data_IF_444196223248
#
_entry.id   IF_444196223248
#
_cell.length_a   1.000
_cell.length_b   1.000
_cell.length_c   1.000
_cell.angle_alpha   90.00
_cell.angle_beta   90.00
_cell.angle_gamma   90.00
#
_symmetry.space_group_name_H-M   'P 1'
#
loop_
_entity.id
_entity.type
_entity.pdbx_description
1 polymer ?
#
# COMPACT_ATOMS: atom_id res chain seq x y z
N UNK A 1 4.58 19.36 17.98
CA UNK A 1 4.86 17.67 18.39
C UNK A 1 6.66 18.00 19.20
N UNK A 2 7.07 17.22 19.98
CA UNK A 2 8.33 16.89 21.07
C UNK A 2 9.20 15.78 20.05
N UNK A 3 9.99 16.61 19.55
CA UNK A 3 11.28 15.98 19.19
C UNK A 3 12.57 16.68 19.88
N UNK A 4 13.33 15.39 19.38
CA UNK A 4 15.14 15.50 19.59
C UNK A 4 15.75 15.58 18.57
N UNK A 5 16.49 16.30 17.83
CA UNK A 5 17.97 15.98 16.96
C UNK A 5 18.37 15.25 16.76
N UNK A 6 18.87 13.86 16.57
CA UNK A 6 19.77 12.80 16.54
C UNK A 6 21.46 13.32 16.29
N UNK A 7 21.05 13.70 14.98
CA UNK A 7 21.82 13.73 13.73
C UNK A 7 21.18 14.65 12.62
N UNK A 8 21.75 15.82 12.39
CA UNK A 8 21.78 16.67 10.98
C UNK A 8 23.27 17.02 10.02
N UNK A 9 22.46 16.89 8.98
CA UNK A 9 23.41 17.41 7.79
C UNK A 9 22.76 18.40 6.87
N UNK A 10 23.71 18.72 5.99
CA UNK A 10 22.75 19.49 4.75
C UNK A 10 21.84 19.13 4.37
N UNK A 11 20.40 19.76 4.53
CA UNK A 11 19.36 19.73 4.14
C UNK A 11 19.04 17.98 4.21
N UNK A 12 19.20 17.63 5.46
CA UNK A 12 19.29 15.89 6.11
C UNK A 12 18.84 16.02 7.41
N UNK A 13 17.92 15.52 8.10
CA UNK A 13 17.89 16.04 9.63
C UNK A 13 17.56 14.20 10.33
N UNK A 14 17.90 14.03 11.30
CA UNK A 14 17.23 12.64 12.06
C UNK A 14 16.89 12.90 12.98
N UNK A 15 15.74 12.75 13.79
CA UNK A 15 14.47 13.02 14.89
C UNK A 15 14.43 12.19 15.51
N UNK A 16 14.25 12.43 17.12
CA UNK A 16 13.82 11.25 17.36
C UNK A 16 12.37 11.49 18.62
N UNK A 17 11.14 11.11 18.19
CA UNK A 17 10.19 11.64 19.07
C UNK A 17 10.23 11.32 20.82
N UNK A 18 9.61 12.06 21.19
CA UNK A 18 9.64 11.90 22.89
C UNK A 18 8.65 11.43 23.04
N UNK A 19 8.26 10.34 22.49
CA UNK A 19 7.47 9.16 23.28
C UNK A 19 7.51 7.46 23.31
N UNK A 20 7.24 6.75 23.83
CA UNK A 20 7.88 5.52 23.90
C UNK A 20 7.38 4.85 23.16
N UNK A 21 6.43 4.98 22.22
CA UNK A 21 6.14 3.67 21.35
C UNK A 21 5.07 4.76 20.41
N UNK A 22 5.02 4.12 19.38
CA UNK A 22 4.50 4.75 17.84
C UNK A 22 3.27 3.37 17.46
N UNK A 23 2.31 4.00 16.77
CA UNK A 23 1.27 2.68 15.89
C UNK A 23 1.88 2.75 14.35
N UNK A 24 1.24 1.80 13.77
CA UNK A 24 2.01 1.50 12.81
C UNK A 24 0.80 2.77 11.65
N UNK A 25 -0.14 3.19 12.27
CA UNK A 25 -1.27 4.32 11.85
C UNK A 25 -0.44 5.59 12.20
N UNK A 26 0.25 5.68 13.33
CA UNK A 26 0.67 6.82 13.90
C UNK A 26 2.13 7.77 12.57
N UNK A 27 2.56 6.28 12.47
CA UNK A 27 3.82 6.23 11.59
C UNK A 27 3.44 6.63 10.21
N UNK A 28 2.84 6.17 9.56
CA UNK A 28 1.99 6.32 8.37
C UNK A 28 1.23 7.75 7.94
N UNK A 29 0.71 8.13 9.27
CA UNK A 29 0.22 9.47 9.23
C UNK A 29 1.60 11.02 9.18
N UNK A 30 2.13 10.48 10.09
CA UNK A 30 3.16 11.54 10.57
C UNK A 30 4.34 11.35 8.99
N UNK A 31 4.34 10.50 8.36
CA UNK A 31 5.38 10.63 7.30
C UNK A 31 4.44 10.76 6.10
N UNK A 32 3.39 10.53 5.75
CA UNK A 32 2.16 10.94 4.98
C UNK A 32 1.94 12.62 5.03
N UNK A 33 1.89 13.16 6.49
CA UNK A 33 1.48 14.73 6.64
C UNK A 33 3.38 15.45 6.36
N UNK A 34 4.48 14.79 6.62
CA UNK A 34 5.38 15.04 6.39
C UNK A 34 5.76 15.96 4.77
N UNK A 35 5.59 14.51 4.22
CA UNK A 35 5.64 14.47 2.29
C UNK A 35 4.60 15.87 1.97
N UNK A 36 3.48 15.75 2.51
CA UNK A 36 2.77 17.11 2.27
C UNK A 36 3.40 17.95 2.25
N UNK A 37 4.10 18.18 3.07
CA UNK A 37 5.21 19.64 3.33
C UNK A 37 5.84 20.41 2.47
N UNK A 38 5.34 21.78 2.14
CA UNK A 38 6.32 22.11 0.66
C UNK A 38 7.98 22.22 0.82
N UNK A 39 8.36 22.48 1.67
CA UNK A 39 9.64 22.19 2.10
C UNK A 39 10.59 20.61 2.27
N UNK A 40 9.52 19.66 2.09
CA UNK A 40 9.86 18.16 2.42
C UNK A 40 10.30 17.95 0.60
N UNK A 41 11.29 16.60 1.03
CA UNK A 41 11.74 16.34 -0.09
C UNK A 41 11.41 14.77 0.00
N UNK A 42 11.78 14.58 1.37
CA UNK A 42 11.79 12.97 1.25
C UNK A 42 11.30 12.88 3.37
N UNK A 43 10.64 11.86 3.18
CA UNK A 43 10.36 11.23 4.87
C UNK A 43 10.30 10.36 5.01
N UNK A 44 11.15 9.84 6.05
CA UNK A 44 10.89 7.76 6.14
C UNK A 44 10.93 8.30 7.95
N UNK A 45 9.53 7.73 8.53
CA UNK A 45 9.10 7.23 9.83
C UNK A 45 9.31 5.71 9.70
N UNK A 46 10.44 5.48 11.32
CA UNK A 46 10.64 4.03 11.94
C UNK A 46 10.02 3.81 13.62
N UNK A 47 8.64 3.67 13.29
CA UNK A 47 7.58 3.24 14.63
C UNK A 47 8.34 2.51 15.63
N UNK A 48 9.58 1.19 15.45
CA UNK A 48 9.92 1.06 16.16
C UNK A 48 10.85 1.81 17.18
N UNK A 49 11.91 2.68 16.86
CA UNK A 49 12.81 3.53 17.32
C UNK A 49 11.96 4.88 17.50
N UNK A 50 10.58 5.58 17.43
CA UNK A 50 10.39 6.64 16.74
C UNK A 50 11.44 7.69 16.25
N UNK A 51 12.16 7.21 15.32
CA UNK A 51 12.82 8.31 14.81
C UNK A 51 12.43 8.82 13.19
N UNK A 52 12.08 9.75 12.79
CA UNK A 52 11.87 10.32 11.75
C UNK A 52 13.27 10.66 10.99
N UNK A 53 13.81 10.45 9.80
CA UNK A 53 14.48 10.66 8.89
C UNK A 53 14.03 11.66 8.02
N UNK A 54 14.62 12.53 7.67
CA UNK A 54 13.83 13.79 7.08
C UNK A 54 15.14 14.64 6.26
N UNK A 55 14.67 14.40 4.76
CA UNK A 55 15.53 15.04 3.58
C UNK A 55 14.47 16.45 3.32
N UNK A 56 15.23 17.38 3.61
CA UNK A 56 14.34 18.64 3.34
C UNK A 56 14.78 19.65 2.47
N UNK A 57 14.39 21.16 2.00
CA UNK A 57 15.11 22.11 1.26
C UNK A 57 14.26 23.49 1.98
N UNK A 58 15.16 24.04 2.02
CA UNK A 58 15.05 26.10 2.30
C UNK A 58 15.35 25.92 3.96
N UNK A 59 14.90 26.59 4.62
CA UNK A 59 15.25 27.66 5.49
C UNK A 59 15.03 26.12 6.60
N UNK A 60 15.77 26.07 8.26
CA UNK A 60 16.12 24.97 8.76
C UNK A 60 14.98 25.55 9.94
N UNK A 61 14.94 26.87 10.15
CA UNK A 61 13.92 27.35 11.61
C UNK A 61 12.60 26.74 11.29
N UNK A 62 12.04 27.20 9.47
CA UNK A 62 10.72 27.29 8.96
C UNK A 62 10.34 25.86 9.11
N UNK A 63 11.56 24.94 9.11
CA UNK A 63 11.28 23.35 8.99
C UNK A 63 10.78 22.94 10.99
N UNK A 64 11.79 23.24 11.55
CA UNK A 64 11.47 22.92 13.32
C UNK A 64 10.43 23.43 13.33
N UNK A 65 10.22 24.60 13.01
CA UNK A 65 8.71 25.43 13.50
C UNK A 65 7.12 24.60 12.67
N UNK A 66 7.36 24.04 11.63
CA UNK A 66 6.31 23.80 11.07
C UNK A 66 6.08 21.94 12.31
N UNK A 67 7.58 21.01 12.18
CA UNK A 67 7.93 20.46 13.02
C UNK A 67 6.89 20.08 14.56
N UNK A 68 7.40 21.47 15.21
CA UNK A 68 7.29 22.19 16.33
C UNK A 68 5.91 21.98 16.63
N UNK A 69 4.80 22.57 15.18
CA UNK A 69 3.54 22.87 15.14
C UNK A 69 2.22 21.46 14.80
N UNK A 70 3.16 20.69 14.83
CA UNK A 70 2.26 19.22 14.63
C UNK A 70 1.89 18.93 15.79
N UNK A 71 0.13 18.52 15.02
CA UNK A 71 -0.79 17.97 15.98
C UNK A 71 -1.36 16.22 15.50
N UNK A 72 -1.42 15.69 15.47
CA UNK A 72 -2.15 14.23 15.52
C UNK A 72 -3.31 14.40 15.25
N UNK A 73 -3.96 15.49 15.80
CA UNK A 73 -5.80 15.63 15.38
C UNK A 73 -5.80 16.21 14.10
N UNK A 74 -4.74 17.28 14.30
CA UNK A 74 -4.28 18.17 12.64
C UNK A 74 -4.10 17.55 11.68
N UNK A 75 -3.16 16.46 11.31
CA UNK A 75 -2.84 15.48 10.87
C UNK A 75 -4.03 14.69 9.95
N UNK A 76 -5.17 14.00 11.24
CA UNK A 76 -5.95 13.43 10.86
C UNK A 76 -6.95 14.12 9.87
N UNK A 77 -7.34 15.04 10.23
CA UNK A 77 -7.93 15.99 9.41
C UNK A 77 -7.53 16.37 8.07
N UNK A 78 -6.22 16.47 7.94
CA UNK A 78 -6.01 16.98 6.64
C UNK A 78 -5.14 16.38 5.45
N UNK A 79 -4.68 14.92 6.04
CA UNK A 79 -3.76 13.60 5.59
C UNK A 79 -5.08 12.30 5.32
N UNK A 80 -5.03 12.05 4.47
CA UNK A 80 -6.23 10.76 3.88
C UNK A 80 -5.07 9.63 3.77
N UNK A 81 -4.82 8.46 4.58
CA UNK A 81 -4.08 7.48 4.46
C UNK A 81 -4.36 6.16 3.69
N UNK A 82 -4.56 5.50 3.05
CA UNK A 82 -4.96 3.89 1.84
C UNK A 82 -4.95 3.31 2.98
N UNK A 83 -6.15 2.68 3.17
CA UNK A 83 -6.67 1.87 3.33
C UNK A 83 -6.12 0.71 4.22
N UNK A 84 -5.06 0.30 3.22
CA UNK A 84 -4.10 -0.67 3.42
C UNK A 84 -2.53 -0.28 3.56
N UNK A 85 -2.00 -0.35 4.51
CA UNK A 85 -0.42 0.56 4.37
C UNK A 85 0.28 -0.63 4.23
N UNK A 86 1.51 -0.41 3.22
CA UNK A 86 2.52 -1.25 2.88
C UNK A 86 3.56 -2.04 3.99
N UNK A 87 3.33 -0.76 5.10
CA UNK A 87 4.10 -0.90 6.30
C UNK A 87 3.32 -2.18 7.18
N UNK A 88 1.98 -2.22 7.84
CA UNK A 88 1.00 -3.17 8.11
C UNK A 88 1.35 -4.61 7.74
N UNK A 89 1.16 -4.50 6.44
CA UNK A 89 1.81 -6.01 5.32
C UNK A 89 2.99 -6.47 5.71
N UNK A 90 4.32 -5.34 5.81
CA UNK A 90 5.01 -6.31 5.76
C UNK A 90 5.49 -6.29 7.23
N UNK A 91 4.92 -6.06 8.31
CA UNK A 91 4.96 -6.18 9.74
C UNK A 91 4.26 -7.78 9.64
N UNK A 92 3.10 -7.55 9.24
CA UNK A 92 2.42 -9.06 9.55
C UNK A 92 3.16 -10.22 8.97
N UNK A 93 4.01 -10.28 7.67
CA UNK A 93 4.70 -11.02 7.04
C UNK A 93 5.78 -11.32 8.11
N UNK A 94 6.30 -10.22 8.73
CA UNK A 94 7.46 -10.87 9.78
C UNK A 94 7.35 -11.43 11.08
N UNK A 95 6.23 -10.81 11.37
CA UNK A 95 5.60 -11.72 12.86
C UNK A 95 5.07 -13.18 12.59
N UNK A 96 4.41 -13.44 11.38
CA UNK A 96 4.23 -14.78 11.03
C UNK A 96 5.69 -15.57 11.09
N UNK A 97 6.92 -14.60 10.08
CA UNK A 97 7.80 -15.52 9.68
C UNK A 97 8.75 -16.02 11.10
N UNK A 98 8.70 -14.67 11.74
CA UNK A 98 9.76 -15.06 12.93
C UNK A 98 9.08 -16.03 14.07
N UNK A 99 7.86 -15.54 14.26
CA UNK A 99 6.99 -16.69 14.68
C UNK A 99 6.86 -18.48 14.31
N UNK A 100 6.62 -18.73 12.93
CA UNK A 100 7.25 -19.78 12.50
C UNK A 100 8.48 -20.31 13.11
N UNK A 101 9.79 -19.79 12.66
CA UNK A 101 10.88 -19.84 12.66
C UNK A 101 11.44 -20.08 14.30
N UNK A 102 10.88 -19.09 15.72
CA UNK A 102 11.17 -19.25 16.15
C UNK A 102 10.24 -20.86 17.00
N UNK A 103 9.09 -21.03 16.85
CA UNK A 103 8.21 -22.34 17.04
C UNK A 103 9.34 -23.64 16.40
N UNK A 104 9.70 -23.80 15.30
CA UNK A 104 10.44 -24.42 14.25
C UNK A 104 11.57 -25.05 15.69
N UNK A 105 12.24 -23.62 15.76
CA UNK A 105 13.95 -23.68 16.61
C UNK A 105 13.74 -24.56 18.30
N UNK A 106 12.44 -23.31 18.93
CA UNK A 106 12.37 -24.41 20.02
C UNK A 106 12.25 -25.36 19.99
N UNK A 107 11.00 -26.37 19.29
CA UNK A 107 10.48 -27.25 19.06
C UNK A 107 11.17 -28.33 19.22
N UNK A 108 12.55 -27.77 17.61
CA UNK A 108 14.06 -28.84 18.02
C UNK A 108 14.87 -29.24 18.58
N UNK A 109 14.99 -27.92 19.91
CA UNK A 109 15.96 -27.74 20.65
C UNK A 109 15.74 -28.92 21.92
N UNK A 110 14.23 -28.25 22.19
CA UNK A 110 13.92 -28.56 23.75
C UNK A 110 12.54 -29.39 23.61
N UNK A 111 12.00 -29.72 22.46
CA UNK A 111 10.93 -31.04 22.70
C UNK A 111 11.62 -32.18 22.51
N UNK A 112 11.77 -33.39 23.59
CA UNK A 112 11.48 -34.58 23.83
C UNK A 112 11.31 -35.22 22.20
N UNK A 113 11.84 -36.55 22.18
CA UNK A 113 11.81 -36.70 20.55
C UNK A 113 10.16 -37.49 20.44
N UNK A 114 9.30 -37.99 21.45
CA UNK A 114 8.25 -38.00 20.92
C UNK A 114 7.02 -37.42 20.95
N UNK A 115 7.34 -35.77 21.55
CA UNK A 115 6.64 -35.16 21.31
C UNK A 115 6.39 -34.67 20.15
N UNK A 116 7.92 -34.41 19.28
CA UNK A 116 8.66 -33.88 18.22
C UNK A 116 7.95 -34.43 17.21
N UNK A 117 7.51 -36.08 17.15
CA UNK A 117 6.95 -36.52 16.04
C UNK A 117 5.47 -36.82 15.96
N UNK A 118 5.08 -36.84 17.62
CA UNK A 118 3.32 -36.61 17.71
C UNK A 118 3.34 -35.05 17.01
N UNK A 119 3.77 -33.94 17.35
CA UNK A 119 3.80 -32.82 16.29
C UNK A 119 3.71 -32.78 14.77
N UNK A 120 4.84 -33.55 14.13
CA UNK A 120 5.01 -33.90 12.68
C UNK A 120 3.94 -34.60 12.21
N UNK A 121 3.33 -35.61 13.28
CA UNK A 121 2.33 -36.64 12.85
C UNK A 121 1.25 -35.27 12.93
N UNK A 122 0.97 -35.09 13.61
CA UNK A 122 -0.62 -34.05 14.01
C UNK A 122 -0.30 -32.25 12.61
N UNK A 123 1.07 -31.83 12.11
CA UNK A 123 0.40 -31.07 11.30
C UNK A 123 0.89 -31.85 9.88
N UNK A 124 1.16 -32.86 9.62
CA UNK A 124 1.25 -33.44 8.59
C UNK A 124 -0.53 -33.92 7.55
N UNK A 125 -1.65 -33.91 8.96
CA UNK A 125 -3.36 -33.70 8.52
C UNK A 125 -3.43 -32.83 7.74
N UNK A 126 -3.51 -31.86 7.49
CA UNK A 126 -3.95 -31.17 6.84
C UNK A 126 -3.45 -31.07 5.10
N UNK A 127 -1.86 -31.56 5.26
CA UNK A 127 -0.99 -31.82 3.68
C UNK A 127 -1.87 -32.85 2.98
N UNK A 128 -1.98 -34.25 3.77
CA UNK A 128 -2.28 -35.74 3.15
C UNK A 128 -4.13 -35.10 3.10
N UNK A 129 -4.77 -34.67 4.03
CA UNK A 129 -6.31 -34.07 3.22
C UNK A 129 -6.42 -33.39 2.03
N UNK A 130 -5.32 -32.74 1.80
CA UNK A 130 -5.05 -31.71 0.53
C UNK A 130 -4.80 -32.31 -0.51
N UNK A 131 -3.99 -33.25 -0.15
CA UNK A 131 -3.35 -34.39 -1.31
C UNK A 131 -4.35 -35.33 -1.59
N UNK A 132 -5.15 -36.20 -0.21
CA UNK A 132 -5.85 -37.15 -1.26
C UNK A 132 -7.29 -36.37 -1.69
N UNK A 133 -7.41 -35.07 -1.56
CA UNK A 133 -8.88 -34.58 -2.36
C UNK A 133 -8.33 -34.29 -3.35
N UNK A 134 -7.08 -34.10 -3.77
CA UNK A 134 -6.93 -33.71 -5.56
C UNK A 134 -6.84 -34.91 -5.39
N UNK A 135 -6.83 -36.48 -5.48
CA UNK A 135 -6.37 -37.66 -6.24
C UNK A 135 -7.65 -37.76 -6.43
N UNK A 136 -8.85 -37.72 -5.31
CA UNK A 136 -10.85 -38.06 -5.10
C UNK A 136 -10.81 -37.32 -6.71
N UNK A 137 -10.45 -35.84 -6.85
CA UNK A 137 -10.77 -35.28 -7.90
C UNK A 137 -10.37 -35.55 -9.28
N UNK A 138 -9.09 -36.64 -9.77
CA UNK A 138 -8.27 -37.12 -10.22
C UNK A 138 -7.47 -35.73 -11.33
N UNK A 139 -7.36 -34.98 -10.14
CA UNK A 139 -6.31 -33.71 -10.67
C UNK A 139 -5.04 -33.74 -10.25
N UNK A 140 -3.96 -33.50 -10.57
CA UNK A 140 -2.83 -33.90 -10.51
C UNK A 140 -2.45 -32.46 -10.05
N UNK A 141 -1.62 -32.11 -9.07
CA UNK A 141 -1.37 -30.29 -8.56
C UNK A 141 -0.43 -30.73 -7.62
N UNK A 142 0.16 -29.81 -7.60
CA UNK A 142 1.18 -29.57 -6.43
C UNK A 142 1.19 -30.09 -5.36
N UNK A 143 0.29 -29.91 -4.54
CA UNK A 143 -0.22 -30.74 -3.27
C UNK A 143 -0.68 -32.13 -3.03
N UNK A 144 -0.48 -32.77 -4.43
CA UNK A 144 -0.28 -34.31 -4.42
C UNK A 144 1.01 -34.74 -4.07
N UNK A 145 1.94 -33.98 -4.87
CA UNK A 145 3.51 -34.11 -5.19
C UNK A 145 3.78 -33.93 -3.46
N UNK A 146 3.42 -33.05 -2.53
CA UNK A 146 3.85 -32.46 -1.38
C UNK A 146 3.13 -33.38 -0.49
N UNK A 147 1.92 -34.21 -0.65
CA UNK A 147 1.20 -35.13 0.30
C UNK A 147 2.42 -36.54 0.41
N UNK A 148 2.45 -36.85 -0.84
CA UNK A 148 3.28 -38.04 -1.30
C UNK A 148 5.08 -37.87 -0.54
N UNK A 149 5.54 -36.45 -0.47
CA UNK A 149 6.64 -36.43 -0.17
C UNK A 149 6.77 -36.23 1.37
N UNK A 150 5.54 -35.77 2.11
CA UNK A 150 5.55 -36.18 3.51
C UNK A 150 5.49 -37.34 3.91
N UNK A 151 4.11 -38.02 3.09
CA UNK A 151 4.04 -39.03 3.60
C UNK A 151 5.35 -40.23 3.37
N UNK A 152 6.05 -40.84 2.12
CA UNK A 152 7.04 -41.20 2.21
C UNK A 152 8.02 -41.12 3.27
N UNK A 153 8.29 -39.83 3.54
CA UNK A 153 9.54 -39.36 4.34
C UNK A 153 8.72 -40.30 5.96
N UNK A 154 7.54 -39.67 6.19
CA UNK A 154 6.79 -40.58 7.47
C UNK A 154 7.15 -41.95 7.53
N UNK A 155 6.45 -42.46 6.28
CA UNK A 155 6.72 -43.84 6.43
C UNK A 155 7.90 -44.61 6.41
N UNK A 156 9.01 -44.34 6.33
CA UNK A 156 10.53 -44.25 6.15
C UNK A 156 10.91 -43.77 7.37
N UNK A 157 9.99 -43.65 8.41
CA UNK A 157 10.29 -42.67 9.73
C UNK A 157 11.69 -41.89 9.89
N UNK A 158 11.40 -41.29 8.66
CA UNK A 158 12.18 -39.96 8.83
C UNK A 158 11.34 -38.57 9.21
N UNK A 159 10.95 -38.54 10.18
CA UNK A 159 10.43 -37.21 11.38
C UNK A 159 11.05 -35.79 10.68
N UNK A 160 12.18 -36.18 10.59
CA UNK A 160 13.23 -35.03 10.70
C UNK A 160 12.94 -34.14 9.19
N UNK A 161 12.74 -35.28 8.27
CA UNK A 161 12.79 -34.31 6.79
C UNK A 161 11.25 -34.11 6.78
N UNK A 162 10.45 -35.03 7.10
CA UNK A 162 8.80 -34.37 7.34
C UNK A 162 8.84 -33.32 7.70
N UNK A 163 9.40 -32.89 8.66
CA UNK A 163 8.79 -31.65 9.32
C UNK A 163 9.37 -30.58 8.63
N UNK A 164 10.91 -30.98 8.05
CA UNK A 164 11.44 -29.57 7.72
C UNK A 164 10.89 -29.25 6.64
N UNK A 165 10.39 -30.44 5.44
CA UNK A 165 9.82 -30.18 4.26
C UNK A 165 8.11 -29.27 4.55
N UNK A 166 7.77 -30.25 5.57
CA UNK A 166 6.54 -28.95 5.71
C UNK A 166 6.69 -27.56 6.44
N UNK A 167 7.73 -27.41 7.22
CA UNK A 167 8.05 -26.42 7.47
C UNK A 167 8.31 -25.29 6.26
N UNK A 168 9.26 -25.49 5.23
CA UNK A 168 9.65 -25.08 4.03
C UNK A 168 8.71 -24.67 2.85
N UNK A 169 7.21 -25.66 3.25
CA UNK A 169 6.16 -25.23 1.83
C UNK A 169 4.94 -24.33 3.29
N UNK A 170 5.45 -24.51 4.35
CA UNK A 170 4.08 -23.14 4.92
C UNK A 170 5.72 -21.77 5.27
N UNK A 171 6.43 -22.21 4.72
CA UNK A 171 7.72 -20.17 4.35
C UNK A 171 6.95 -20.16 2.93
N UNK A 172 6.94 -20.82 2.02
CA UNK A 172 6.72 -21.07 0.10
C UNK A 172 5.15 -20.31 0.32
N UNK A 173 4.14 -21.01 0.87
CA UNK A 173 2.71 -20.23 1.12
C UNK A 173 2.96 -18.90 1.60
N UNK A 174 3.31 -18.78 3.08
CA UNK A 174 3.33 -17.04 3.40
C UNK A 174 4.49 -16.40 2.52
N UNK A 175 5.24 -16.63 1.82
CA UNK A 175 6.36 -15.75 1.02
C UNK A 175 5.14 -15.81 -0.25
N UNK A 176 4.69 -16.25 -0.85
CA UNK A 176 3.63 -16.14 -1.94
C UNK A 176 2.54 -15.16 -1.78
N UNK A 177 2.10 -15.38 -0.53
CA UNK A 177 0.65 -14.59 -0.28
C UNK A 177 1.18 -13.52 -0.09
N UNK A 178 2.21 -13.34 0.74
CA UNK A 178 2.41 -11.71 0.60
C UNK A 178 3.28 -10.83 -0.24
N UNK A 179 3.97 -11.63 -1.17
CA UNK A 179 4.10 -10.91 -2.63
C UNK A 179 2.86 -10.88 -3.58
N UNK A 180 1.99 -11.43 -3.52
CA UNK A 180 0.82 -11.22 -3.99
C UNK A 180 -0.25 -10.10 -3.96
N UNK A 181 0.09 -9.80 -2.26
CA UNK A 181 -0.42 -8.82 -1.41
C UNK A 181 -0.10 -7.79 -2.26
N UNK A 182 1.61 -7.46 -1.62
CA UNK A 182 2.48 -7.06 -2.15
C UNK A 182 2.36 -6.24 -3.28
N UNK A 183 2.77 -7.16 -4.45
CA UNK A 183 1.91 -6.29 -5.84
C UNK A 183 1.19 -5.88 -6.31
N UNK A 184 0.04 -6.32 -5.56
CA UNK A 184 -1.10 -5.74 -5.70
C UNK A 184 -1.30 -4.32 -4.72
N UNK A 185 -0.65 -3.86 -3.84
CA UNK A 185 -0.56 -2.82 -2.52
C UNK A 185 0.27 -1.47 -3.68
N UNK A 186 1.36 -2.30 -4.73
CA UNK A 186 2.66 -1.46 -5.28
C UNK A 186 2.09 -1.33 -6.48
N UNK A 187 1.07 -1.96 -7.41
CA UNK A 187 0.40 -1.44 -8.18
C UNK A 187 -0.54 -0.43 -8.49
N UNK A 188 -1.54 -0.73 -7.14
CA UNK A 188 -2.22 0.45 -6.54
C UNK A 188 -1.49 1.78 -6.41
N UNK A 189 -0.10 1.70 -5.92
CA UNK A 189 0.34 2.71 -5.34
C UNK A 189 0.96 3.67 -7.02
N UNK A 190 1.42 2.75 -7.49
CA UNK A 190 1.68 3.13 -8.98
C UNK A 190 0.99 3.85 -9.82
N UNK A 191 -0.25 3.32 -9.75
CA UNK A 191 -1.40 3.95 -10.57
C UNK A 191 -1.92 5.23 -9.82
N UNK A 192 -2.29 5.36 -8.38
CA UNK A 192 -2.51 6.29 -7.77
C UNK A 192 -1.32 7.38 -8.13
N UNK A 193 -2.34 8.62 -8.62
CA UNK A 193 -1.58 9.92 -8.79
C UNK A 193 -1.94 10.36 -7.69
N UNK A 194 -0.87 11.33 -7.56
CA UNK A 194 -0.54 11.78 -6.00
C UNK A 194 -0.46 13.32 -6.58
N UNK A 195 -1.80 13.56 -6.33
CA UNK A 195 -2.04 14.95 -6.65
C UNK A 195 -2.44 15.62 -4.95
N UNK A 196 -1.81 16.03 -4.57
CA UNK A 196 -1.84 16.47 -2.94
C UNK A 196 -2.37 17.23 -2.81
N UNK A 197 -2.54 18.51 -3.96
CA UNK A 197 -3.11 20.16 -3.98
C UNK A 197 -3.42 20.47 -4.87
N UNK A 198 -4.32 21.05 -5.22
CA UNK A 198 -5.18 21.59 -6.04
C UNK A 198 -5.04 23.37 -6.43
N UNK A 199 -6.18 23.64 -7.66
CA UNK A 199 -6.10 25.21 -7.40
C UNK A 199 -7.41 25.62 -7.30
N UNK A 200 -7.82 25.44 -6.08
CA UNK A 200 -9.34 25.89 -5.93
C UNK A 200 -9.55 27.49 -6.24
N UNK A 201 -10.87 27.62 -7.13
CA UNK A 201 -11.04 28.71 -7.80
C UNK A 201 -11.94 29.68 -6.45
N UNK A 202 -11.46 30.57 -6.10
CA UNK A 202 -12.53 31.79 -5.04
C UNK A 202 -12.71 32.66 -5.80
N UNK A 203 -13.47 33.58 -5.10
CA UNK A 203 -14.18 35.00 -5.72
C UNK A 203 -12.65 36.10 -5.53
N UNK A 204 -11.55 35.35 -4.22
CA UNK A 204 -11.02 36.03 -4.03
C UNK A 204 -9.33 35.85 -4.87
N UNK A 205 -9.63 35.27 -5.82
CA UNK A 205 -8.45 34.19 -6.36
C UNK A 205 -8.16 32.84 -6.39
N UNK A 206 -7.61 32.12 -6.89
CA UNK A 206 -6.84 30.70 -6.98
C UNK A 206 -6.32 30.51 -5.59
N UNK A 207 -6.52 29.57 -5.01
CA UNK A 207 -5.69 29.27 -3.82
C UNK A 207 -5.44 27.64 -3.70
N UNK A 208 -4.35 27.32 -3.46
CA UNK A 208 -3.61 26.12 -3.34
C UNK A 208 -4.27 25.49 -1.92
N UNK A 209 -5.40 24.66 -2.34
CA UNK A 209 -6.12 23.46 -1.34
C UNK A 209 -5.54 22.20 -1.24
N UNK A 210 -5.55 21.13 0.07
CA UNK A 210 -4.86 20.09 -0.05
C UNK A 210 -6.57 19.31 -0.92
N UNK A 211 -6.07 18.18 -1.70
CA UNK A 211 -7.27 17.65 -2.61
C UNK A 211 -7.74 17.02 -1.50
N UNK A 212 -8.02 16.53 -0.23
CA UNK A 212 -8.71 16.09 0.75
C UNK A 212 -9.92 17.22 1.09
N UNK A 213 -9.68 18.25 1.05
CA UNK A 213 -10.50 19.47 1.46
C UNK A 213 -11.66 19.61 0.15
N UNK A 214 -11.44 19.64 -0.83
CA UNK A 214 -12.03 19.18 -1.94
C UNK A 214 -13.59 18.85 -1.76
N UNK A 215 -14.94 19.08 -2.35
CA UNK A 215 -15.90 19.05 -2.20
C UNK A 215 -16.52 18.98 -3.49
N UNK A 216 -17.46 17.89 -3.63
CA UNK A 216 -18.41 17.98 -5.42
C UNK A 216 -19.48 19.48 -5.10
N UNK A 217 -18.94 19.93 -6.88
CA UNK A 217 -19.38 21.15 -6.51
C UNK A 217 -18.48 22.20 -6.57
N UNK A 218 -17.25 22.18 -6.09
CA UNK A 218 -15.91 23.13 -6.12
C UNK A 218 -15.25 23.00 -7.55
N UNK A 219 -15.14 24.35 -7.54
CA UNK A 219 -14.30 24.54 -8.87
C UNK A 219 -12.39 24.42 -8.96
N UNK A 220 -11.98 23.90 -9.77
CA UNK A 220 -10.69 23.79 -9.51
C UNK A 220 -10.24 24.20 -11.31
N UNK A 221 -8.96 24.92 -10.80
CA UNK A 221 -8.24 25.45 -11.85
C UNK A 221 -7.20 24.56 -12.55
N UNK A 222 -7.19 23.91 -13.08
CA UNK A 222 -5.98 23.08 -14.37
C UNK A 222 -5.46 23.62 -15.05
N UNK A 223 -4.18 24.02 -15.11
CA UNK A 223 -3.63 23.95 -16.79
C UNK A 223 -2.27 23.54 -17.66
N UNK A 224 -2.09 24.03 -18.68
CA UNK A 224 -1.00 22.81 -19.41
C UNK A 224 -0.14 22.64 -18.90
N UNK A 225 -0.08 21.26 -19.07
CA UNK A 225 1.11 20.12 -18.12
C UNK A 225 0.37 19.76 -16.46
N UNK A 226 -0.96 20.11 -16.33
CA UNK A 226 -1.22 20.12 -15.00
C UNK A 226 -1.98 18.84 -15.30
N UNK A 227 -1.89 17.49 -14.31
CA UNK A 227 -2.77 16.38 -13.88
C UNK A 227 -3.96 16.68 -13.33
N UNK A 228 -5.39 16.27 -14.21
CA UNK A 228 -6.50 16.63 -13.40
C UNK A 228 -6.97 15.74 -12.29
N UNK A 229 -7.13 16.17 -11.40
CA UNK A 229 -6.99 15.68 -9.87
C UNK A 229 -8.32 14.56 -9.53
N UNK A 230 -9.12 15.08 -10.30
CA UNK A 230 -10.52 14.80 -9.70
C UNK A 230 -11.28 14.42 -10.87
N UNK A 231 -12.33 13.02 -11.09
CA UNK A 231 -13.65 13.12 -12.01
C UNK A 231 -14.64 14.67 -12.09
N UNK A 232 -14.36 15.26 -13.29
CA UNK A 232 -15.10 16.99 -12.92
C UNK A 232 -15.90 17.00 -14.40
N UNK A 233 -16.23 18.31 -14.64
CA UNK A 233 -16.78 18.64 -15.85
C UNK A 233 -16.27 20.03 -16.31
N UNK A 234 -15.70 20.63 -17.02
CA UNK A 234 -14.99 21.72 -18.10
C UNK A 234 -16.41 22.79 -17.24
N UNK A 235 -16.26 23.60 -16.53
CA UNK A 235 -16.92 24.76 -16.27
C UNK A 235 -16.97 25.62 -17.04
N UNK A 236 -15.60 26.12 -17.32
CA UNK A 236 -15.32 27.44 -18.17
C UNK A 236 -13.61 26.80 -19.16
N UNK A 237 -13.42 27.83 -19.67
CA UNK A 237 -12.32 27.18 -20.84
C UNK A 237 -12.63 26.15 -21.73
N UNK A 238 -11.55 25.99 -22.54
CA UNK A 238 -11.12 24.77 -23.94
C UNK A 238 -9.94 24.46 -23.54
N UNK A 239 -9.82 22.98 -23.86
CA UNK A 239 -8.57 22.10 -23.35
C UNK A 239 -8.54 21.04 -24.44
N UNK A 240 -7.20 20.87 -24.40
CA UNK A 240 -6.92 19.50 -25.05
C UNK A 240 -6.28 18.76 -24.00
N UNK A 241 -6.65 17.38 -23.89
CA UNK A 241 -6.43 16.36 -22.46
C UNK A 241 -6.19 15.07 -23.44
N UNK A 242 -5.01 14.27 -22.88
CA UNK A 242 -4.29 13.38 -22.99
C UNK A 242 -4.74 11.96 -21.53
N UNK A 243 -5.83 11.26 -22.43
CA UNK A 243 -6.26 10.04 -21.82
C UNK A 243 -5.42 8.67 -22.32
N UNK A 244 -4.25 8.74 -22.26
CA UNK A 244 -3.68 7.61 -22.68
C UNK A 244 -3.79 6.63 -21.73
N UNK A 245 -3.53 7.40 -20.41
CA UNK A 245 -3.12 6.37 -19.06
C UNK A 245 -4.31 6.05 -18.95
N UNK A 246 -5.44 6.31 -19.50
CA UNK A 246 -6.99 5.75 -19.24
C UNK A 246 -7.10 4.44 -20.13
N UNK A 247 -7.17 5.35 -21.32
CA UNK A 247 -7.79 4.09 -22.59
C UNK A 247 -6.56 3.40 -23.53
N UNK A 248 -4.95 3.98 -23.44
CA UNK A 248 -4.37 3.30 -23.86
C UNK A 248 -4.15 4.04 -25.51
N UNK A 249 -5.00 5.48 -25.49
CA UNK A 249 -5.32 5.86 -27.00
C UNK A 249 -4.08 7.15 -26.57
N UNK A 250 -3.29 7.29 -27.63
CA UNK A 250 -2.05 8.61 -27.46
C UNK A 250 -2.80 9.65 -28.07
N UNK A 251 -3.97 9.56 -28.72
CA UNK A 251 -4.40 11.28 -29.75
C UNK A 251 -5.03 11.72 -28.24
N UNK A 252 -4.58 13.17 -28.46
CA UNK A 252 -5.39 14.10 -27.30
C UNK A 252 -6.87 14.44 -27.66
N UNK A 253 -7.36 14.46 -26.85
CA UNK A 253 -8.83 14.80 -27.01
C UNK A 253 -9.04 16.10 -26.33
N UNK A 254 -9.75 16.75 -27.27
CA UNK A 254 -10.48 18.39 -27.13
C UNK A 254 -11.61 18.32 -26.13
N UNK A 255 -11.33 19.13 -25.32
CA UNK A 255 -12.68 19.34 -24.16
C UNK A 255 -13.23 20.09 -24.00
N UNK A 256 -14.47 21.03 -24.60
CA UNK A 256 -15.05 22.34 -24.40
C UNK A 256 -16.15 22.20 -22.72
N UNK A 257 -16.55 23.52 -22.31
CA UNK A 257 -17.38 23.40 -21.27
C UNK A 257 -18.89 22.63 -21.11
N UNK A 258 -19.14 21.43 -20.50
CA UNK A 258 -19.85 21.02 -20.58
C UNK A 258 -19.25 19.32 -20.84
N UNK A 259 -18.09 19.00 -21.19
CA UNK A 259 -17.33 18.29 -21.64
C UNK A 259 -16.58 17.26 -19.99
N UNK A 260 -16.97 16.12 -19.91
CA UNK A 260 -16.46 15.23 -18.56
C UNK A 260 -15.11 15.08 -19.41
N UNK A 261 -14.19 15.17 -17.86
CA UNK A 261 -12.88 14.86 -17.79
C UNK A 261 -12.39 14.13 -16.62
N UNK A 262 -11.47 13.26 -16.70
CA UNK A 262 -10.63 12.18 -15.48
C UNK A 262 -9.90 12.51 -14.77
N UNK A 263 -9.94 11.89 -14.08
CA UNK A 263 -8.99 12.06 -12.83
C UNK A 263 -7.82 11.12 -13.21
N UNK A 264 -6.49 11.80 -13.21
CA UNK A 264 -4.87 10.59 -13.89
C UNK A 264 -4.94 11.22 -15.15
N UNK A 265 -5.86 12.33 -15.95
CA UNK A 265 -5.88 12.49 -17.17
C UNK A 265 -4.65 14.13 -17.24
N UNK A 266 -3.71 14.28 -18.55
CA UNK A 266 -3.23 15.22 -18.39
C UNK A 266 -3.41 16.15 -19.41
N UNK A 267 -3.55 17.64 -19.19
CA UNK A 267 -4.17 18.94 -20.23
C UNK A 267 -2.51 19.07 -20.52
N UNK A 268 -2.85 18.95 -22.06
CA UNK A 268 -1.47 19.58 -22.82
C UNK A 268 -1.65 20.53 -23.34
N UNK A 269 -2.90 20.93 -23.64
CA UNK A 269 -3.13 22.58 -24.52
C UNK A 269 -4.16 23.18 -23.37
N UNK A 270 -4.11 24.39 -23.19
CA UNK A 270 -5.39 25.27 -22.79
C UNK A 270 -5.39 25.58 -21.09
N UNK A 271 -6.08 26.37 -20.85
CA UNK A 271 -6.51 26.33 -19.02
C UNK A 271 -8.00 26.00 -18.88
N UNK A 272 -8.64 24.89 -17.89
CA UNK A 272 -9.72 25.16 -17.59
C UNK A 272 -10.22 25.04 -16.04
N UNK A 273 -11.28 25.91 -16.18
CA UNK A 273 -11.92 25.28 -14.59
C UNK A 273 -12.76 24.16 -14.68
N UNK A 274 -12.61 23.66 -13.86
CA UNK A 274 -13.00 21.94 -13.78
C UNK A 274 -13.83 22.18 -12.42
N UNK A 275 -15.59 21.89 -12.24
CA UNK A 275 -16.45 21.58 -11.68
C UNK A 275 -16.15 20.16 -11.21
N UNK A 276 -15.76 19.89 -9.97
CA UNK A 276 -15.49 18.53 -9.64
C UNK A 276 -16.92 17.79 -9.25
N UNK A 277 -17.17 16.74 -9.99
CA UNK A 277 -18.26 15.81 -9.77
C UNK A 277 -18.39 14.64 -8.70
N UNK A 278 -17.02 14.17 -8.22
CA UNK A 278 -16.98 13.06 -7.70
C UNK A 278 -16.03 13.38 -6.88
N UNK A 279 -15.72 13.41 -5.72
CA UNK A 279 -13.76 13.25 -4.67
C UNK A 279 -13.22 11.72 -4.59
N UNK A 280 -12.27 12.04 -3.98
CA UNK A 280 -11.29 11.06 -4.30
C UNK A 280 -11.98 9.67 -3.73
N UNK A 281 -11.62 8.57 -3.97
CA UNK A 281 -12.61 7.39 -3.27
C UNK A 281 -13.70 6.70 -3.99
N UNK A 282 -14.30 8.16 -4.86
CA UNK A 282 -15.22 7.41 -5.73
C UNK A 282 -15.41 7.42 -7.26
N UNK A 283 -14.01 7.63 -8.06
CA UNK A 283 -13.62 8.11 -9.14
C UNK A 283 -13.78 6.39 -9.82
N UNK A 284 -13.75 6.83 -11.44
CA UNK A 284 -13.51 5.65 -12.66
C UNK A 284 -12.33 5.23 -12.00
N UNK A 285 -11.05 5.99 -11.43
CA UNK A 285 -9.64 5.20 -11.43
C UNK A 285 -9.74 3.99 -10.60
N UNK A 286 -10.79 4.93 -9.00
CA UNK A 286 -10.88 4.00 -7.68
C UNK A 286 -11.59 2.81 -8.23
N UNK A 287 -12.49 2.80 -9.19
CA UNK A 287 -13.42 1.38 -9.80
C UNK A 287 -12.59 0.84 -10.16
N UNK A 288 -11.47 1.09 -11.18
CA UNK A 288 -10.55 0.37 -11.77
C UNK A 288 -9.26 -0.65 -10.69
N UNK A 289 -9.27 0.22 -9.73
CA UNK A 289 -8.53 -0.60 -9.10
C UNK A 289 -9.45 -1.33 -8.28
N UNK A 290 -10.50 -1.30 -7.25
CA UNK A 290 -11.08 -2.12 -6.93
C UNK A 290 -11.50 -3.33 -8.05
N UNK A 291 -12.13 -3.27 -9.52
CA UNK A 291 -11.78 -4.77 -10.21
C UNK A 291 -10.60 -5.17 -10.49
N UNK A 292 -9.48 -4.29 -10.57
CA UNK A 292 -8.48 -5.42 -10.49
C UNK A 292 -8.20 -6.55 -8.54
N UNK A 293 -8.11 -5.75 -7.99
CA UNK A 293 -8.79 -6.33 -6.40
C UNK A 293 -9.20 -7.40 -6.26
N UNK A 294 -10.83 -6.66 -6.85
CA UNK A 294 -12.01 -8.04 -7.14
C UNK A 294 -11.39 -9.09 -7.90
N UNK A 295 -10.53 -8.91 -9.59
CA UNK A 295 -10.62 -9.98 -10.13
C UNK A 295 -9.46 -10.98 -10.15
N UNK A 296 -8.18 -10.35 -9.47
CA UNK A 296 -7.31 -11.02 -8.26
C UNK A 296 -7.94 -12.12 -7.69
N UNK A 297 -8.80 -11.75 -6.44
CA UNK A 297 -9.72 -12.35 -5.46
C UNK A 297 -10.16 -13.54 -6.30
N UNK A 298 -11.30 -13.07 -7.39
CA UNK A 298 -11.91 -14.23 -7.75
C UNK A 298 -10.79 -15.17 -8.68
N UNK A 299 -9.35 -14.70 -9.23
CA UNK A 299 -8.64 -15.63 -9.80
C UNK A 299 -8.13 -16.72 -8.86
N UNK A 300 -7.79 -16.19 -7.55
CA UNK A 300 -7.12 -16.88 -6.60
C UNK A 300 -8.80 -17.64 -6.11
N UNK A 301 -9.75 -17.43 -6.12
CA UNK A 301 -11.23 -18.47 -5.73
C UNK A 301 -10.97 -19.36 -6.42
N UNK A 302 -11.13 -19.18 -7.81
CA UNK A 302 -10.74 -20.23 -9.05
C UNK A 302 -9.62 -20.77 -9.15
N UNK A 303 -8.71 -20.38 -9.05
CA UNK A 303 -7.74 -21.63 -8.58
C UNK A 303 -7.65 -22.74 -7.35
N UNK A 304 -8.63 -21.93 -6.44
CA UNK A 304 -8.75 -22.82 -5.49
C UNK A 304 -9.72 -23.83 -5.55
N UNK A 305 -10.88 -23.42 -6.53
CA UNK A 305 -11.92 -24.64 -6.66
C UNK A 305 -11.46 -25.13 -8.29
N UNK A 306 -10.46 -24.65 -8.93
CA UNK A 306 -9.77 -25.50 -10.08
C UNK A 306 -9.02 -26.93 -9.18
#
# INVERSE_FOLDING_TARGET
MRATIEHESRGRMRLRLRQKKMTLRQADLLEAWLKGQPWARDAVVHERTCCVILTYGGDRETVLSAIGSFTWAGAEETVTLPSHSTRALNREFQEKLVGKVLIKGVSTLFFPTPLRIARVVWHMIPFLSKGLRCLGRRRIKVELLDALSIGISVFRRDFGTAGTVMFLLEIGELLEDWTRKKSVADLAESLSLHVDRVWLKTPAGDVLTPIGQIRPGDQVVVRAGGVIPLDSVVAEGEVTVNQASLTGESVPVAKHSGGAVYAGTVVEEGECVLEVKQVSGQGRYDQIVEMIQRSEQMKSATEAKA
#
